data_IF_003905447061
#
_entry.id   IF_003905447061
#
_cell.length_a   1.000
_cell.length_b   1.000
_cell.length_c   1.000
_cell.angle_alpha   90.00
_cell.angle_beta   90.00
_cell.angle_gamma   90.00
#
_symmetry.space_group_name_H-M   'P 1'
#
loop_
_entity.id
_entity.type
_entity.pdbx_description
1 polymer ?
#
# COMPACT_ATOMS: atom_id res chain seq x y z
N UNK A 1 -1.67 -10.76 2.66
CA UNK A 1 -2.55 -9.81 2.40
C UNK A 1 -2.00 -8.22 1.59
N UNK A 2 -2.31 -8.00 0.58
CA UNK A 2 -1.88 -6.24 0.44
C UNK A 2 -2.46 -5.62 1.01
N UNK A 3 -1.55 -4.45 1.31
CA UNK A 3 -2.14 -3.26 2.01
C UNK A 3 -2.06 -1.80 1.04
N UNK A 4 -1.04 -2.11 0.82
CA UNK A 4 -0.09 -0.74 -0.55
C UNK A 4 0.55 -1.52 -1.39
N UNK A 5 -0.04 -0.59 -2.21
CA UNK A 5 0.88 -0.64 -3.66
C UNK A 5 1.33 0.83 -4.07
N UNK A 6 2.58 1.05 -4.37
CA UNK A 6 3.34 2.15 -4.67
C UNK A 6 4.57 2.10 -5.51
N UNK A 7 4.50 3.79 -6.16
CA UNK A 7 5.76 3.52 -6.81
C UNK A 7 6.70 4.75 -6.27
N UNK A 8 8.02 4.78 -6.36
CA UNK A 8 9.25 5.14 -6.14
C UNK A 8 10.03 5.66 -7.20
N UNK A 9 10.17 7.05 -7.70
CA UNK A 9 11.15 7.47 -8.22
C UNK A 9 12.39 7.88 -7.60
N UNK A 10 12.31 7.80 -6.72
CA UNK A 10 13.07 7.92 -4.91
C UNK A 10 14.54 7.13 -4.74
N UNK A 11 15.24 7.03 -4.53
CA UNK A 11 15.93 6.05 -3.98
C UNK A 11 14.75 5.50 -2.74
N UNK A 12 14.93 3.73 -2.79
CA UNK A 12 13.81 3.30 -1.85
C UNK A 12 14.22 2.95 -0.55
N UNK A 13 15.38 3.20 -0.34
CA UNK A 13 15.86 3.17 1.45
C UNK A 13 15.58 4.37 2.03
N UNK A 14 15.66 6.00 0.97
CA UNK A 14 15.16 7.39 1.65
C UNK A 14 13.70 7.17 1.74
N UNK A 15 13.00 6.81 0.80
CA UNK A 15 11.57 6.28 0.66
C UNK A 15 11.08 5.57 1.96
N UNK A 16 11.81 4.43 2.38
CA UNK A 16 11.27 3.92 3.88
C UNK A 16 11.35 4.77 4.86
N UNK A 17 12.72 5.43 4.68
CA UNK A 17 12.58 6.52 5.93
C UNK A 17 11.91 7.29 5.91
N UNK A 18 11.23 7.79 4.95
CA UNK A 18 9.95 8.90 5.33
C UNK A 18 8.97 8.28 5.47
N UNK A 19 8.58 7.16 5.16
CA UNK A 19 7.33 5.98 5.72
C UNK A 19 7.80 6.18 7.07
N UNK A 20 8.64 5.36 7.77
CA UNK A 20 9.09 5.10 8.79
C UNK A 20 8.75 6.87 9.66
N UNK A 21 9.75 7.04 9.31
CA UNK A 21 9.13 8.67 10.01
C UNK A 21 7.65 9.42 9.82
N UNK A 22 6.69 9.15 9.31
CA UNK A 22 5.18 9.23 8.78
C UNK A 22 4.53 8.53 9.89
N UNK A 23 4.88 7.02 10.19
CA UNK A 23 4.06 6.77 10.85
C UNK A 23 4.70 6.63 12.53
N UNK A 24 6.11 6.77 12.61
CA UNK A 24 6.87 7.50 14.45
C UNK A 24 5.92 8.58 14.47
N UNK A 25 5.62 9.86 13.59
CA UNK A 25 5.19 11.23 13.88
C UNK A 25 3.86 10.70 14.09
N UNK A 26 2.76 9.89 13.81
CA UNK A 26 1.43 9.69 13.96
C UNK A 26 0.80 10.72 12.99
N UNK A 27 1.52 10.65 11.75
CA UNK A 27 0.86 11.27 10.55
C UNK A 27 0.37 10.00 9.83
N UNK A 28 0.89 9.16 9.57
CA UNK A 28 0.23 7.69 9.20
C UNK A 28 -0.57 6.95 10.16
N UNK A 29 -1.63 6.15 9.81
CA UNK A 29 -2.34 5.58 11.10
C UNK A 29 -1.91 3.96 10.51
N UNK A 30 -2.46 2.83 11.69
CA UNK A 30 -2.10 2.12 11.69
C UNK A 30 -3.11 0.89 11.79
N UNK A 31 -3.30 -0.29 11.35
CA UNK A 31 -4.08 -1.24 11.46
C UNK A 31 -3.91 -2.36 12.56
N UNK A 32 -5.14 -2.53 13.24
CA UNK A 32 -5.08 -4.04 13.95
C UNK A 32 -4.65 -5.27 12.89
N UNK A 33 -3.41 -5.44 13.13
CA UNK A 33 -2.56 -6.50 12.33
C UNK A 33 -3.38 -8.22 12.75
N UNK A 34 -3.90 -8.21 13.86
CA UNK A 34 -4.74 -9.47 14.45
C UNK A 34 -6.39 -9.74 13.11
N UNK A 35 -6.83 -8.58 12.89
CA UNK A 35 -7.64 -7.82 12.32
C UNK A 35 -7.37 -7.90 10.41
N UNK A 36 -6.40 -7.69 10.12
CA UNK A 36 -5.86 -7.53 9.01
C UNK A 36 -5.51 -9.27 8.76
N UNK A 37 -5.45 -10.32 9.76
CA UNK A 37 -4.91 -12.06 9.02
C UNK A 37 -6.47 -12.09 8.93
N UNK A 38 -7.50 -11.84 9.57
CA UNK A 38 -8.66 -12.12 9.08
C UNK A 38 -9.44 -11.48 8.32
N UNK A 39 -8.50 -10.55 7.09
CA UNK A 39 -9.47 -9.63 6.13
C UNK A 39 -10.02 -8.42 6.52
N UNK A 40 -9.80 -8.34 7.82
CA UNK A 40 -10.58 -7.04 8.35
C UNK A 40 -9.86 -6.04 8.66
N UNK A 41 -10.27 -4.65 8.16
CA UNK A 41 -9.70 -3.41 7.82
C UNK A 41 -9.93 -2.75 8.99
N UNK A 42 -9.51 -3.04 10.38
CA UNK A 42 -9.34 -2.54 11.67
C UNK A 42 -8.41 -1.46 11.81
N UNK A 43 -9.04 -0.07 11.91
CA UNK A 43 -7.66 0.81 12.04
C UNK A 43 -7.25 1.31 13.38
N UNK A 44 -5.83 0.95 14.55
CA UNK A 44 -5.97 1.51 15.80
C UNK A 44 -5.77 2.59 15.84
N UNK A 45 -5.29 3.26 15.03
CA UNK A 45 -5.24 4.98 14.59
C UNK A 45 -5.50 5.41 13.80
N UNK A 46 -6.29 5.99 13.56
CA UNK A 46 -6.86 7.06 12.19
C UNK A 46 -5.33 7.58 11.20
N UNK A 47 -4.83 8.02 12.38
CA UNK A 47 -3.32 9.17 11.44
C UNK A 47 -3.69 10.64 11.82
N UNK A 48 -2.77 11.25 11.94
CA UNK A 48 -3.60 12.75 11.81
C UNK A 48 -3.00 13.19 10.24
N UNK A 49 -2.90 12.69 9.34
CA UNK A 49 -3.22 12.87 7.76
C UNK A 49 -4.97 12.82 7.54
N UNK A 50 -5.41 11.91 8.19
CA UNK A 50 -6.61 11.72 8.19
C UNK A 50 -7.75 11.72 9.55
N UNK A 51 -7.60 13.11 9.89
CA UNK A 51 -8.20 13.79 10.94
C UNK A 51 -8.27 13.05 12.23
N UNK A 52 -6.75 12.35 12.58
CA UNK A 52 -6.67 12.16 13.95
C UNK A 52 -6.11 13.75 15.01
N UNK A 53 -6.57 13.69 15.75
CA UNK A 53 -5.70 14.93 16.63
C UNK A 53 -4.21 14.73 17.02
N UNK A 54 -3.39 15.44 17.19
CA UNK A 54 -2.18 15.12 17.87
C UNK A 54 -2.24 15.34 19.31
N UNK A 55 -2.78 15.42 19.57
CA UNK A 55 -3.18 15.45 21.41
C UNK A 55 -3.45 14.45 21.91
N UNK A 56 -4.44 13.88 20.47
CA UNK A 56 -4.65 12.01 21.28
C UNK A 56 -3.39 11.56 20.54
N UNK A 57 -2.77 11.22 19.47
CA UNK A 57 -1.31 10.62 19.48
C UNK A 57 -0.43 10.80 20.54
N UNK A 58 -0.10 11.90 21.11
CA UNK A 58 0.70 12.17 22.27
C UNK A 58 0.20 11.49 23.88
N UNK A 59 -0.91 11.64 23.95
CA UNK A 59 -1.95 10.81 25.24
C UNK A 59 -1.69 9.87 25.01
N UNK A 60 -1.53 9.04 24.11
CA UNK A 60 -2.04 7.57 23.41
C UNK A 60 -0.85 6.71 22.98
N UNK A 61 0.06 7.59 22.79
CA UNK A 61 1.97 7.01 22.09
C UNK A 61 2.01 5.65 22.25
N UNK A 62 1.84 5.44 23.59
CA UNK A 62 2.58 3.72 23.82
C UNK A 62 1.90 3.17 23.44
N UNK A 63 0.69 2.79 23.83
CA UNK A 63 -0.47 1.89 22.96
C UNK A 63 -0.08 1.89 21.38
N UNK A 64 -0.42 3.06 20.80
CA UNK A 64 -0.20 3.21 19.29
C UNK A 64 1.27 2.31 18.58
N UNK A 65 2.43 2.62 19.74
CA UNK A 65 3.29 2.29 19.40
C UNK A 65 3.25 0.91 19.58
N UNK A 66 3.18 0.29 20.24
CA UNK A 66 3.17 -1.34 20.61
C UNK A 66 2.37 -2.21 19.67
N UNK A 67 1.20 -1.34 18.87
CA UNK A 67 0.57 -2.02 17.66
C UNK A 67 1.23 -1.57 16.65
N UNK A 68 1.95 -0.24 16.22
CA UNK A 68 2.29 0.12 14.98
C UNK A 68 3.76 -1.13 14.93
N UNK A 69 4.23 -1.26 16.18
CA UNK A 69 5.47 -2.36 16.07
C UNK A 69 5.28 -3.61 15.57
N UNK A 70 4.05 -4.12 16.43
CA UNK A 70 4.02 -5.37 15.30
C UNK A 70 3.85 -5.56 13.99
N UNK A 71 2.72 -4.38 13.32
CA UNK A 71 2.05 -3.95 12.43
C UNK A 71 3.37 -3.74 11.32
N UNK A 72 4.93 -2.92 11.63
CA UNK A 72 5.58 -3.17 11.21
C UNK A 72 7.02 -4.22 11.06
N UNK A 73 6.62 -4.97 12.18
CA UNK A 73 7.85 -6.23 12.01
C UNK A 73 6.92 -7.33 11.50
N UNK A 74 5.63 -7.16 10.88
CA UNK A 74 4.97 -8.57 10.36
C UNK A 74 4.69 -7.57 8.65
N UNK A 75 5.26 -6.40 8.67
CA UNK A 75 4.73 -6.09 7.34
C UNK A 75 6.18 -6.35 6.39
N UNK A 76 5.68 -7.45 5.07
CA UNK A 76 6.53 -7.50 4.34
C UNK A 76 6.92 -7.11 3.28
N UNK A 77 7.63 -6.73 2.29
CA UNK A 77 7.66 -5.69 1.41
C UNK A 77 8.27 -6.21 0.40
N UNK A 78 7.97 -6.52 -0.89
CA UNK A 78 8.26 -6.21 -2.68
C UNK A 78 8.55 -5.61 -2.95
N UNK A 79 9.78 -5.60 -3.86
CA UNK A 79 10.36 -4.29 -4.48
C UNK A 79 10.62 -5.31 -6.29
N UNK A 80 9.48 -4.37 -6.91
CA UNK A 80 10.40 -4.66 -8.82
C UNK A 80 11.37 -3.57 -9.46
N UNK A 81 12.20 -3.80 -9.29
CA UNK A 81 12.95 -2.68 -10.29
C UNK A 81 12.67 -2.33 -11.93
N UNK A 82 12.21 -1.15 -12.02
CA UNK A 82 11.67 -0.41 -13.36
C UNK A 82 12.00 0.50 -13.85
N UNK A 83 12.70 -0.33 -14.67
CA UNK A 83 13.35 1.07 -16.12
C UNK A 83 12.40 1.36 -17.21
N UNK A 84 11.23 2.27 -16.74
CA UNK A 84 10.50 2.32 -17.34
C UNK A 84 9.84 4.19 -16.82
N UNK A 85 9.13 4.99 -17.88
CA UNK A 85 8.82 6.27 -17.72
C UNK A 85 7.81 6.22 -16.32
N UNK A 86 7.41 7.27 -15.93
CA UNK A 86 6.92 7.50 -14.66
C UNK A 86 5.27 7.58 -15.07
N UNK A 87 5.18 7.66 -16.15
CA UNK A 87 3.79 6.81 -16.38
C UNK A 87 3.19 5.90 -16.47
N UNK A 88 4.25 5.26 -17.23
CA UNK A 88 4.03 3.60 -17.10
C UNK A 88 3.67 3.27 -15.76
N UNK A 89 5.14 3.61 -14.98
CA UNK A 89 4.47 2.91 -13.86
C UNK A 89 3.31 3.24 -12.62
N UNK A 90 2.90 4.55 -12.86
CA UNK A 90 1.59 4.83 -12.60
C UNK A 90 0.38 3.86 -13.04
N UNK A 91 0.46 4.03 -14.08
CA UNK A 91 -0.54 3.08 -14.32
C UNK A 91 -0.52 1.46 -14.16
N UNK A 92 1.27 1.32 -13.78
CA UNK A 92 1.25 0.02 -13.50
C UNK A 92 0.58 -0.27 -11.73
N UNK A 93 0.99 0.79 -11.21
CA UNK A 93 0.45 0.66 -9.67
C UNK A 93 -1.24 0.89 -9.40
N UNK A 94 -2.09 1.18 -10.40
CA UNK A 94 -3.30 1.79 -10.94
C UNK A 94 -3.71 0.45 -11.18
N UNK A 95 -3.20 -0.31 -12.07
CA UNK A 95 -3.48 -1.82 -12.62
C UNK A 95 -3.82 -2.75 -11.72
N UNK A 96 -2.35 -2.81 -10.55
CA UNK A 96 -2.05 -3.98 -9.69
C UNK A 96 -3.54 -3.64 -8.21
N UNK A 97 -3.45 -2.40 -8.23
CA UNK A 97 -4.21 -2.29 -6.96
C UNK A 97 -5.55 -1.46 -7.71
N UNK A 98 -5.74 -2.48 -9.12
CA UNK A 98 -7.24 -2.19 -9.45
C UNK A 98 -7.52 -3.85 -9.18
N UNK A 99 -6.58 -4.49 -10.14
CA UNK A 99 -6.94 -6.09 -10.04
C UNK A 99 -7.03 -6.70 -8.65
N UNK A 100 -6.11 -6.26 -7.41
CA UNK A 100 -6.59 -6.39 -6.09
C UNK A 100 -7.72 -6.07 -5.77
N UNK A 101 -7.92 -5.28 -5.75
CA UNK A 101 -9.50 -4.41 -5.01
C UNK A 101 -10.34 -5.07 -5.54
N UNK A 102 -10.49 -5.45 -6.97
CA UNK A 102 -11.85 -6.24 -7.69
C UNK A 102 -11.81 -7.93 -7.77
N UNK A 103 -10.19 -8.23 -6.92
CA UNK A 103 -10.60 -9.70 -7.10
C UNK A 103 -11.71 -9.96 -5.72
N UNK A 104 -12.09 -11.18 -5.87
CA UNK A 104 -13.63 -11.45 -4.86
C UNK A 104 -13.01 -11.79 -3.89
N UNK A 105 -11.74 -11.69 -3.30
CA UNK A 105 -10.94 -13.01 -2.54
C UNK A 105 -10.24 -11.66 -1.08
N UNK A 106 -10.21 -10.60 -1.92
CA UNK A 106 -9.88 -9.61 -1.11
C UNK A 106 -10.35 -8.81 0.20
N UNK A 107 -11.64 -8.80 0.10
CA UNK A 107 -12.65 -8.01 1.22
C UNK A 107 -12.53 -6.76 0.91
N UNK A 108 -13.06 -5.65 2.16
CA UNK A 108 -12.57 -4.38 2.77
C UNK A 108 -11.03 -4.12 2.67
N UNK A 109 -10.56 -3.86 1.34
CA UNK A 109 -9.01 -3.77 1.20
C UNK A 109 -8.53 -2.23 1.44
N UNK A 110 -8.01 -2.24 2.61
CA UNK A 110 -7.43 -0.30 2.28
C UNK A 110 -6.40 -0.71 1.14
N UNK A 111 -6.53 -0.55 0.27
CA UNK A 111 -5.48 -0.70 -0.98
C UNK A 111 -5.62 0.71 -1.09
N UNK A 112 -4.55 1.30 -0.49
CA UNK A 112 -4.45 2.80 -1.01
C UNK A 112 -2.74 2.84 -2.47
N UNK A 113 -3.35 3.16 -3.42
CA UNK A 113 -2.35 3.59 -4.76
C UNK A 113 -3.21 4.53 -5.24
N UNK A 114 -2.05 5.23 -5.87
CA UNK A 114 -2.71 6.29 -6.98
C UNK A 114 -3.94 6.15 -7.51
N UNK A 115 -4.52 6.95 -7.78
CA UNK A 115 -5.54 6.93 -8.55
C UNK A 115 -5.39 7.28 -9.70
N UNK A 116 -6.32 6.31 -10.70
CA UNK A 116 -6.28 6.07 -12.10
C UNK A 116 -6.07 7.63 -12.69
N UNK A 117 -4.75 7.90 -13.13
CA UNK A 117 -5.03 9.18 -14.14
C UNK A 117 -6.04 8.56 -15.00
N UNK A 118 -6.98 9.91 -15.40
CA UNK A 118 -7.96 9.22 -16.66
C UNK A 118 -7.10 8.71 -17.97
N UNK A 119 -7.39 7.77 -18.69
CA UNK A 119 -6.81 7.08 -19.62
C UNK A 119 -7.16 7.53 -20.87
N UNK A 120 -5.99 8.25 -21.37
CA UNK A 120 -5.94 8.86 -22.69
C UNK A 120 -6.75 7.77 -23.80
N UNK A 121 -7.59 8.10 -24.72
CA UNK A 121 -8.16 6.62 -25.61
C UNK A 121 -7.21 6.69 -26.66
N UNK A 122 -5.81 7.03 -26.51
CA UNK A 122 -4.86 6.59 -27.61
C UNK A 122 -3.87 6.04 -27.20
N UNK A 123 -3.53 5.99 -25.82
CA UNK A 123 -2.47 4.98 -24.82
C UNK A 123 -2.53 3.99 -25.35
N UNK A 124 -1.57 3.26 -25.87
CA UNK A 124 -1.81 1.48 -25.97
C UNK A 124 -1.41 0.50 -24.94
N UNK A 125 -2.15 -0.03 -24.84
CA UNK A 125 -2.57 -1.06 -23.48
C UNK A 125 -1.07 -2.06 -23.79
N UNK A 126 -0.66 -1.87 -22.90
CA UNK A 126 0.71 -3.50 -23.14
C UNK A 126 0.31 -4.25 -21.65
N UNK A 127 0.15 -5.95 -22.05
CA UNK A 127 0.28 -7.00 -21.21
C UNK A 127 1.68 -6.88 -20.82
N UNK A 128 1.53 -6.88 -19.37
CA UNK A 128 2.69 -7.66 -18.91
C UNK A 128 2.53 -8.71 -18.18
N UNK A 129 3.79 -10.05 -17.68
CA UNK A 129 3.90 -11.15 -16.70
C UNK A 129 4.60 -10.60 -15.81
N UNK A 130 3.70 -10.98 -14.82
CA UNK A 130 3.92 -11.38 -13.51
C UNK A 130 4.84 -12.42 -12.68
N UNK A 131 5.87 -12.32 -12.87
CA UNK A 131 6.71 -13.94 -12.31
C UNK A 131 7.21 -13.38 -11.20
N UNK A 132 6.74 -14.26 -10.15
CA UNK A 132 7.05 -14.27 -8.82
C UNK A 132 6.55 -15.46 -8.02
N UNK A 133 7.84 -16.07 -7.22
CA UNK A 133 7.63 -17.21 -6.58
C UNK A 133 5.95 -17.47 -5.10
N UNK A 134 5.77 -16.10 -5.45
CA UNK A 134 4.84 -16.06 -4.04
C UNK A 134 3.57 -15.37 -5.01
N UNK A 135 2.54 -16.49 -3.92
CA UNK A 135 1.13 -16.26 -5.20
C UNK A 135 0.47 -15.13 -4.34
N UNK A 136 0.15 -13.87 -5.27
CA UNK A 136 -0.37 -12.97 -4.54
C UNK A 136 -1.89 -12.62 -4.86
N UNK A 137 -2.54 -13.13 -3.69
CA UNK A 137 -4.08 -12.91 -3.98
C UNK A 137 -4.76 -11.90 -4.78
N UNK A 138 -5.18 -12.20 -5.63
CA UNK A 138 -5.92 -10.65 -6.63
C UNK A 138 -4.69 -10.37 -7.93
N UNK A 139 -3.51 -10.53 -7.70
CA UNK A 139 -2.91 -10.27 -8.95
C UNK A 139 -2.78 -11.55 -9.73
N UNK A 140 -3.41 -10.88 -10.74
CA UNK A 140 -3.20 -12.17 -12.13
C UNK A 140 -1.53 -12.50 -12.74
N UNK A 141 -1.14 -13.37 -13.24
CA UNK A 141 -0.44 -13.77 -14.31
C UNK A 141 0.02 -12.76 -15.34
N UNK A 142 -0.85 -12.58 -15.87
CA UNK A 142 -1.02 -11.24 -16.92
C UNK A 142 -1.57 -10.02 -16.57
N UNK A 143 -1.10 -9.20 -16.65
CA UNK A 143 -1.61 -7.30 -16.19
C UNK A 143 -1.88 -6.54 -17.61
N UNK A 144 -2.59 -6.29 -17.71
CA UNK A 144 -2.82 -5.05 -18.33
C UNK A 144 -3.00 -3.85 -17.98
N UNK A 145 -1.99 -3.27 -18.49
CA UNK A 145 -1.49 -1.96 -18.33
C UNK A 145 -1.46 -0.67 -19.44
#
# INVERSE_FOLDING_TARGET
MVTYVGITGRNFAKRMQEHLQCYLSGEYGTYDFEALKQGKTERTYPGTYRDADIEEFIENHQEIFTKLKEYLYNTEIFLIPLNRGKQFRENLESAIADEIRNSSNTGDLPLSGSPKQDYEPDEESETIEIDTEINFIGLPTNLEV
#
